data_IF_225389911845
#
_entry.id   IF_225389911845
#
_cell.length_a   1.000
_cell.length_b   1.000
_cell.length_c   1.000
_cell.angle_alpha   90.00
_cell.angle_beta   90.00
_cell.angle_gamma   90.00
#
_symmetry.space_group_name_H-M   'P 1'
#
loop_
_entity.id
_entity.type
_entity.pdbx_description
1 polymer ?
#
# COMPACT_ATOMS: atom_id res chain seq x y z
N UNK A 1 31.72 -13.33 6.87
CA UNK A 1 31.64 -11.96 7.31
C UNK A 1 30.26 -11.83 6.93
N UNK A 2 29.59 -10.67 7.80
CA UNK A 2 28.01 -10.22 7.94
C UNK A 2 27.70 -9.07 7.28
N UNK A 3 26.86 -9.24 6.04
CA UNK A 3 26.32 -8.23 5.48
C UNK A 3 25.08 -7.76 6.85
N UNK A 4 25.17 -6.19 6.77
CA UNK A 4 24.25 -5.31 6.95
C UNK A 4 23.13 -4.88 6.12
N UNK A 5 21.94 -5.18 6.56
CA UNK A 5 20.30 -4.38 6.35
C UNK A 5 20.43 -3.53 6.37
N UNK A 6 20.80 -2.33 5.07
CA UNK A 6 20.35 -0.70 5.31
C UNK A 6 19.62 -0.61 4.83
N UNK A 7 18.72 -1.08 3.62
CA UNK A 7 17.63 -0.67 2.68
C UNK A 7 16.64 -1.53 3.30
N UNK A 8 15.66 -0.98 3.77
CA UNK A 8 14.61 -1.84 4.72
C UNK A 8 13.69 -0.32 4.89
N UNK A 9 12.18 -1.35 4.93
CA UNK A 9 10.86 -0.64 5.65
C UNK A 9 10.31 -1.65 6.48
N UNK A 10 10.01 -0.80 7.79
CA UNK A 10 8.86 -1.48 8.84
C UNK A 10 7.56 -1.65 8.75
N UNK A 11 6.88 -2.63 9.02
CA UNK A 11 5.52 -3.48 8.70
C UNK A 11 5.38 -4.03 10.36
N UNK A 12 4.28 -3.19 10.92
CA UNK A 12 3.75 -3.53 12.39
C UNK A 12 3.41 -4.67 12.11
N UNK A 13 4.00 -5.48 13.23
CA UNK A 13 3.69 -6.92 13.48
C UNK A 13 2.39 -7.54 13.35
N UNK A 14 1.56 -6.58 13.64
CA UNK A 14 0.07 -6.93 13.91
C UNK A 14 -0.65 -7.30 13.27
N UNK A 15 -0.27 -7.34 11.36
CA UNK A 15 -0.55 -6.97 10.06
C UNK A 15 -0.87 -8.40 9.93
N UNK A 16 -0.61 -9.29 10.57
CA UNK A 16 -0.52 -10.97 10.33
C UNK A 16 -1.50 -11.96 11.49
N UNK A 17 -1.56 -11.02 12.42
CA UNK A 17 -3.29 -10.82 13.26
C UNK A 17 -4.49 -10.87 12.22
N UNK A 18 -4.21 -9.86 11.56
CA UNK A 18 -5.66 -10.49 9.97
C UNK A 18 -5.46 -11.28 9.56
N UNK A 19 -6.41 -11.42 8.80
CA UNK A 19 -6.86 -12.65 8.20
C UNK A 19 -6.94 -12.04 6.88
N UNK A 20 -5.98 -11.93 6.41
CA UNK A 20 -5.93 -11.65 5.07
C UNK A 20 -4.42 -12.91 4.21
N UNK A 21 -5.49 -12.52 2.63
CA UNK A 21 -4.65 -13.16 1.74
C UNK A 21 -3.39 -12.97 1.77
N UNK A 22 -2.15 -13.57 0.99
CA UNK A 22 -1.12 -13.22 0.61
C UNK A 22 -0.84 -11.81 -0.09
N UNK A 23 -1.89 -11.80 -1.30
CA UNK A 23 -1.94 -10.17 -2.13
C UNK A 23 -2.08 -9.45 -1.12
N UNK A 24 -3.15 -9.43 -0.09
CA UNK A 24 -3.38 -8.28 0.86
C UNK A 24 -2.19 -7.92 1.53
N UNK A 25 -1.30 -8.52 1.86
CA UNK A 25 -0.21 -8.58 2.53
C UNK A 25 1.07 -8.04 1.78
N UNK A 26 0.92 -8.10 0.68
CA UNK A 26 2.28 -7.81 -0.33
C UNK A 26 1.70 -6.08 -0.63
N UNK A 27 0.05 -5.76 -0.97
CA UNK A 27 -0.07 -4.41 -1.16
C UNK A 27 0.34 -3.81 -0.09
N UNK A 28 -0.48 -4.33 1.16
CA UNK A 28 0.00 -3.52 2.43
C UNK A 28 1.39 -3.01 2.76
N UNK A 29 2.66 -4.03 2.56
CA UNK A 29 3.56 -3.92 2.39
C UNK A 29 4.41 -2.96 1.12
N UNK A 30 3.42 -3.18 0.10
CA UNK A 30 4.30 -2.22 -0.69
C UNK A 30 3.93 -0.54 -0.50
N UNK A 31 2.65 -0.44 0.35
CA UNK A 31 2.13 0.72 0.92
C UNK A 31 3.27 1.50 2.08
N UNK A 32 3.45 0.21 2.55
CA UNK A 32 4.82 0.87 3.71
C UNK A 32 5.83 1.20 3.30
N UNK A 33 6.49 0.77 2.22
CA UNK A 33 7.67 0.84 1.31
C UNK A 33 7.72 2.54 0.88
N UNK A 34 6.28 2.82 0.25
CA UNK A 34 6.38 4.44 -0.23
C UNK A 34 5.65 5.01 0.82
N UNK A 35 5.95 4.71 2.01
CA UNK A 35 5.67 5.84 3.39
C UNK A 35 6.00 6.91 3.44
N UNK A 36 5.29 8.44 3.12
CA UNK A 36 5.78 9.55 3.41
C UNK A 36 5.84 9.57 4.94
N UNK A 37 7.16 9.16 5.77
CA UNK A 37 7.21 9.46 7.15
C UNK A 37 6.14 10.76 8.02
N UNK A 38 6.42 12.02 7.29
CA UNK A 38 6.45 12.83 7.67
C UNK A 38 4.39 12.85 8.28
N UNK A 39 3.68 12.22 7.39
CA UNK A 39 2.53 12.34 6.94
C UNK A 39 1.83 11.06 7.38
N UNK A 40 2.41 9.91 7.17
CA UNK A 40 1.52 8.84 7.22
C UNK A 40 1.12 8.56 6.00
N UNK A 41 1.44 8.82 5.08
CA UNK A 41 0.54 8.73 3.50
C UNK A 41 1.51 7.68 2.69
N UNK A 42 0.72 7.68 1.60
CA UNK A 42 1.38 7.08 0.10
C UNK A 42 0.51 7.10 -0.61
N UNK A 43 0.69 7.53 -2.05
CA UNK A 43 0.22 7.50 -2.86
C UNK A 43 0.90 6.81 -5.02
N UNK A 44 1.15 5.63 -4.20
CA UNK A 44 1.87 4.98 -5.74
C UNK A 44 0.07 4.74 -6.43
N UNK A 45 0.53 4.61 -7.71
CA UNK A 45 -0.53 4.07 -8.63
C UNK A 45 -1.01 2.59 -8.86
N UNK A 46 -2.09 2.35 -9.09
CA UNK A 46 -2.59 1.42 -9.10
C UNK A 46 -1.62 0.58 -10.07
N UNK A 47 -1.00 0.99 -11.24
CA UNK A 47 -0.05 -0.02 -11.88
C UNK A 47 1.24 0.12 -11.09
N UNK A 48 1.67 1.10 -10.08
CA UNK A 48 2.93 0.61 -9.70
C UNK A 48 2.51 -0.62 -8.55
N UNK A 49 1.53 -0.19 -8.06
CA UNK A 49 1.47 -1.33 -6.83
C UNK A 49 1.33 -2.56 -7.77
N UNK A 50 0.39 -2.97 -8.54
CA UNK A 50 0.58 -4.22 -9.21
C UNK A 50 2.26 -4.45 -9.73
N UNK A 51 2.89 -3.55 -10.48
CA UNK A 51 4.21 -3.86 -10.70
C UNK A 51 5.17 -4.57 -9.66
N UNK A 52 5.10 -3.52 -8.59
CA UNK A 52 5.85 -3.42 -7.10
C UNK A 52 5.89 -5.07 -6.64
N UNK A 53 4.53 -5.58 -6.56
CA UNK A 53 4.13 -7.06 -5.65
C UNK A 53 3.59 -7.98 -6.99
N UNK A 54 3.99 -7.83 -8.19
CA UNK A 54 4.17 -9.11 -8.73
C UNK A 54 2.78 -9.32 -9.56
N UNK A 55 1.66 -8.23 -9.68
CA UNK A 55 0.55 -8.81 -9.47
C UNK A 55 0.02 -8.72 -11.37
N UNK A 56 -0.47 -8.89 -11.82
CA UNK A 56 -0.84 -8.88 -13.57
C UNK A 56 -1.84 -8.17 -13.87
N UNK A 57 -2.79 -8.17 -12.79
CA UNK A 57 -4.03 -7.69 -12.74
C UNK A 57 -4.80 -6.30 -12.17
N UNK A 58 -4.81 -5.21 -12.46
CA UNK A 58 -4.99 -3.99 -11.13
C UNK A 58 -6.06 -4.31 -10.81
N UNK A 59 -7.15 -5.55 -11.27
CA UNK A 59 -8.17 -5.20 -10.39
C UNK A 59 -7.67 -6.43 -9.12
N UNK A 60 -6.89 -6.50 -9.13
CA UNK A 60 -6.71 -7.76 -8.19
C UNK A 60 -6.11 -6.81 -6.84
N UNK A 61 -5.45 -5.70 -7.59
CA UNK A 61 -4.51 -4.99 -6.32
C UNK A 61 -5.99 -3.98 -6.02
N UNK A 62 -7.25 -3.87 -6.80
CA UNK A 62 -8.13 -3.38 -5.97
C UNK A 62 -9.11 -3.90 -5.11
N UNK A 63 -9.21 -5.24 -5.42
CA UNK A 63 -9.16 -6.06 -4.35
C UNK A 63 -8.99 -6.45 -3.15
N UNK A 64 -7.61 -6.09 -3.01
CA UNK A 64 -6.44 -5.93 -2.02
C UNK A 64 -7.41 -4.31 -1.38
N UNK A 65 -6.99 -3.80 -2.15
CA UNK A 65 -7.37 -2.46 -1.43
C UNK A 65 -8.45 -2.43 -0.65
N UNK A 66 -9.49 -2.67 -0.92
CA UNK A 66 -10.83 -2.88 -0.86
C UNK A 66 -10.62 -3.17 0.58
N UNK A 67 -10.22 -4.80 0.60
CA UNK A 67 -10.07 -5.84 2.15
C UNK A 67 -9.09 -4.67 2.92
N UNK A 68 -8.05 -4.15 2.63
CA UNK A 68 -7.17 -3.19 3.47
C UNK A 68 -8.40 -1.80 3.80
N UNK A 69 -9.03 -1.53 3.44
CA UNK A 69 -9.57 -0.35 3.79
C UNK A 69 -11.20 -0.89 4.81
N UNK A 70 -11.76 -2.24 4.02
CA UNK A 70 -12.75 -2.75 4.98
C UNK A 70 -12.59 -3.32 6.23
N UNK A 71 -11.20 -3.69 6.45
CA UNK A 71 -10.42 -4.13 7.97
C UNK A 71 -9.85 -3.00 8.56
N UNK A 72 -10.05 -1.71 8.34
CA UNK A 72 -9.65 -0.42 8.95
C UNK A 72 -7.79 -0.07 9.27
N UNK A 73 -7.29 -0.71 8.19
CA UNK A 73 -6.15 -1.00 8.29
C UNK A 73 -5.20 0.12 7.36
N UNK A 74 -5.86 0.84 6.29
CA UNK A 74 -5.62 1.76 5.63
C UNK A 74 -7.24 2.90 5.19
N UNK A 75 -6.65 4.30 5.16
CA UNK A 75 -8.06 4.83 4.69
C UNK A 75 -7.56 5.31 2.89
N UNK A 76 -8.41 5.16 2.16
CA UNK A 76 -8.25 6.04 0.60
C UNK A 76 -8.79 7.05 0.08
N UNK A 77 -8.21 8.21 -0.18
CA UNK A 77 -8.51 9.05 -0.57
C UNK A 77 -8.27 9.22 -1.75
N UNK A 78 -9.49 10.16 -2.75
CA UNK A 78 -9.18 10.49 -4.26
C UNK A 78 -8.07 11.63 -4.13
N UNK A 79 -7.49 11.47 -5.06
CA UNK A 79 -6.60 13.01 -5.47
C UNK A 79 -6.73 13.04 -6.66
N UNK A 80 -7.36 14.61 -6.87
CA UNK A 80 -7.44 15.41 -7.93
C UNK A 80 -6.63 16.23 -8.41
N UNK A 81 -5.99 16.30 -9.71
CA UNK A 81 -5.27 17.24 -10.14
C UNK A 81 -6.09 18.47 -10.74
N UNK A 82 -5.05 19.69 -10.83
CA UNK A 82 -6.11 20.89 -11.54
C UNK A 82 -6.26 20.99 -12.97
N UNK A 83 -5.76 20.09 -13.74
CA UNK A 83 -6.59 19.41 -15.50
C UNK A 83 -7.84 18.64 -15.07
N UNK A 84 -8.34 18.24 -13.98
CA UNK A 84 -9.69 17.53 -13.72
C UNK A 84 -9.27 16.08 -13.83
N UNK A 85 -7.73 16.16 -14.33
CA UNK A 85 -7.53 14.35 -14.25
C UNK A 85 -7.47 13.84 -12.75
N UNK A 86 -7.43 12.25 -12.74
CA UNK A 86 -7.29 11.55 -11.40
C UNK A 86 -5.99 11.42 -11.43
N UNK A 87 -5.65 11.88 -10.27
CA UNK A 87 -3.88 11.27 -9.98
C UNK A 87 -4.52 10.43 -9.32
N UNK A 88 -3.08 9.60 -8.95
CA UNK A 88 -2.75 8.05 -7.90
C UNK A 88 -4.04 8.89 -6.17
N UNK A 89 -4.51 7.77 -6.04
CA UNK A 89 -5.18 7.69 -5.04
C UNK A 89 -4.28 7.59 -4.06
N UNK A 90 -4.84 9.00 -2.82
CA UNK A 90 -3.94 9.01 -1.75
C UNK A 90 -3.90 7.68 -0.55
N UNK A 91 -3.26 7.22 0.34
CA UNK A 91 -3.56 5.90 0.95
C UNK A 91 -3.06 5.89 2.61
N UNK A 92 -4.00 6.33 3.34
CA UNK A 92 -3.52 6.69 4.79
C UNK A 92 -3.14 5.57 5.47
N UNK A 93 -1.94 5.14 5.93
CA UNK A 93 -2.06 3.83 6.72
C UNK A 93 -2.43 4.02 7.95
N UNK A 94 -3.34 3.21 8.81
CA UNK A 94 -3.81 3.41 10.16
C UNK A 94 -2.94 2.21 11.23
N UNK A 95 -2.89 1.24 10.69
CA UNK A 95 -1.96 0.58 11.34
C UNK A 95 -0.56 0.40 10.91
#
# INVERSE_FOLDING_TARGET
MKERRTNFFMVDNRIFEYDLKPRDIAVYCFLCRRLNRENNVAFPSRKDIAKGCGIKKEETVDKALKVLVEKGLIEKYPRHTNAGDYGSNIYRLIL
#
